data_IF_401706075846
#
_entry.id   IF_401706075846
#
_cell.length_a   1.000
_cell.length_b   1.000
_cell.length_c   1.000
_cell.angle_alpha   90.00
_cell.angle_beta   90.00
_cell.angle_gamma   90.00
#
_symmetry.space_group_name_H-M   'P 1'
#
loop_
_entity.id
_entity.type
_entity.pdbx_description
1 polymer ?
#
# COMPACT_ATOMS: atom_id res chain seq x y z
N UNK A 1 -3.77 7.63 -7.74
CA UNK A 1 -2.93 6.94 -8.82
C UNK A 1 -1.45 6.01 -8.51
N UNK A 2 -0.82 6.52 -7.32
CA UNK A 2 0.58 6.73 -7.30
C UNK A 2 1.06 4.90 -6.83
N UNK A 3 0.30 4.58 -6.49
CA UNK A 3 0.54 2.97 -5.94
C UNK A 3 -0.39 1.43 -7.30
N UNK A 4 -1.28 2.02 -7.46
CA UNK A 4 -1.97 1.30 -8.38
C UNK A 4 -2.11 1.30 -10.12
N UNK A 5 -1.32 2.55 -10.34
CA UNK A 5 -0.66 2.62 -11.83
C UNK A 5 0.99 2.56 -11.74
N UNK A 6 1.33 2.34 -10.35
CA UNK A 6 2.88 2.59 -10.21
C UNK A 6 3.43 4.38 -10.79
N UNK A 7 2.58 4.78 -10.87
CA UNK A 7 2.63 6.37 -10.79
C UNK A 7 3.25 7.51 -9.51
N UNK A 8 4.32 6.60 -8.83
CA UNK A 8 4.56 7.33 -7.60
C UNK A 8 4.92 9.19 -7.73
N UNK A 9 6.08 9.45 -8.54
CA UNK A 9 6.75 10.44 -8.53
C UNK A 9 5.79 11.42 -9.58
N UNK A 10 5.14 11.04 -10.50
CA UNK A 10 3.97 11.95 -10.86
C UNK A 10 3.00 12.11 -10.06
N UNK A 11 2.90 12.08 -9.34
CA UNK A 11 1.63 12.95 -8.75
C UNK A 11 0.73 13.40 -8.94
N UNK A 12 -0.07 12.07 -9.46
CA UNK A 12 -1.21 11.66 -9.76
C UNK A 12 -2.89 11.22 -8.77
N UNK A 13 -3.75 12.03 -8.90
CA UNK A 13 -5.00 11.90 -7.97
C UNK A 13 -5.85 13.02 -8.21
N UNK A 14 -6.72 12.45 -7.45
CA UNK A 14 -7.96 13.36 -7.92
C UNK A 14 -9.15 13.57 -6.54
N UNK A 15 -9.56 14.59 -6.10
CA UNK A 15 -10.31 15.14 -5.06
C UNK A 15 -11.84 15.19 -6.04
N UNK A 16 -12.69 14.18 -5.41
CA UNK A 16 -14.33 13.97 -5.76
C UNK A 16 -15.11 14.78 -4.87
N UNK A 17 -15.99 15.47 -4.87
CA UNK A 17 -17.23 16.18 -4.21
C UNK A 17 -18.33 15.93 -4.71
N UNK A 18 -19.29 15.23 -4.04
CA UNK A 18 -20.47 15.47 -4.31
C UNK A 18 -21.26 15.60 -3.75
N UNK A 19 -22.08 16.59 -4.59
CA UNK A 19 -23.14 18.25 -4.15
C UNK A 19 -24.33 17.53 -4.65
N UNK A 20 -25.18 18.07 -2.94
CA UNK A 20 -26.41 17.97 -3.25
C UNK A 20 -27.70 18.14 -4.61
N UNK A 21 -26.93 19.29 -5.73
CA UNK A 21 -27.55 19.51 -6.45
C UNK A 21 -26.55 20.92 -7.40
N UNK A 22 -26.66 21.06 -8.81
CA UNK A 22 -25.74 21.49 -9.43
C UNK A 22 -25.61 22.85 -9.47
N UNK A 23 -26.35 24.07 -8.07
CA UNK A 23 -25.85 25.00 -8.41
C UNK A 23 -24.65 25.03 -7.13
N UNK A 24 -24.97 23.97 -5.97
CA UNK A 24 -23.91 23.87 -5.26
C UNK A 24 -22.45 23.28 -5.56
N UNK A 25 -22.89 22.43 -6.64
CA UNK A 25 -21.61 21.82 -7.30
C UNK A 25 -20.97 23.07 -7.83
N UNK A 26 -21.37 23.96 -8.29
CA UNK A 26 -20.68 24.61 -9.50
C UNK A 26 -19.65 25.49 -8.44
N UNK A 27 -20.78 26.15 -7.34
CA UNK A 27 -19.95 26.98 -6.10
C UNK A 27 -18.71 26.27 -5.34
N UNK A 28 -18.65 24.78 -5.43
CA UNK A 28 -17.59 24.09 -5.09
C UNK A 28 -16.47 23.76 -5.69
N UNK A 29 -17.26 23.63 -6.90
CA UNK A 29 -16.08 23.82 -8.50
C UNK A 29 -15.42 24.90 -8.66
N UNK A 30 -15.88 26.46 -7.94
CA UNK A 30 -15.18 27.63 -8.31
C UNK A 30 -14.30 28.12 -7.40
N UNK A 31 -14.13 27.50 -6.14
CA UNK A 31 -13.84 27.52 -4.73
C UNK A 31 -12.64 26.64 -5.03
N UNK A 32 -12.66 25.54 -5.59
CA UNK A 32 -11.43 24.53 -5.40
C UNK A 32 -10.68 24.99 -6.78
N UNK A 33 -11.09 25.66 -7.89
CA UNK A 33 -10.66 26.38 -9.15
C UNK A 33 -9.30 27.47 -8.39
N UNK A 34 -9.77 27.91 -7.57
CA UNK A 34 -9.66 29.10 -6.92
C UNK A 34 -8.24 28.19 -5.67
N UNK A 35 -8.16 27.63 -5.29
CA UNK A 35 -7.82 27.00 -4.45
C UNK A 35 -6.87 26.81 -4.81
N UNK A 36 -6.59 25.71 -6.11
CA UNK A 36 -5.68 25.26 -7.19
C UNK A 36 -3.99 26.30 -7.05
N UNK A 37 -5.30 27.95 -7.98
CA UNK A 37 -4.78 28.62 -8.39
C UNK A 37 -3.95 29.38 -7.58
N UNK A 38 -4.13 29.42 -5.93
CA UNK A 38 -3.49 29.93 -5.20
C UNK A 38 -2.25 28.88 -4.76
N UNK A 39 -2.46 27.63 -4.72
CA UNK A 39 -1.76 26.76 -4.28
C UNK A 39 -0.33 26.45 -5.17
N UNK A 40 -0.61 25.93 -6.39
CA UNK A 40 0.21 25.35 -7.27
C UNK A 40 -0.53 25.94 -8.92
N UNK A 41 -1.16 26.78 -8.95
CA UNK A 41 -1.55 27.36 -10.53
C UNK A 41 -2.60 26.02 -11.03
N UNK A 42 -1.73 25.16 -11.86
CA UNK A 42 -2.22 24.36 -12.67
C UNK A 42 -1.62 22.79 -12.21
N UNK A 43 -2.46 21.77 -11.66
CA UNK A 43 -1.93 20.74 -11.80
C UNK A 43 -0.98 19.95 -13.04
N UNK A 44 0.06 18.90 -12.71
CA UNK A 44 1.00 18.14 -13.82
C UNK A 44 -0.03 17.49 -14.31
N UNK A 45 0.37 17.59 -16.03
CA UNK A 45 -0.62 17.01 -16.90
C UNK A 45 -0.35 15.72 -17.42
N UNK A 46 1.21 15.62 -17.33
CA UNK A 46 1.78 14.26 -17.80
C UNK A 46 1.06 12.76 -16.89
N UNK A 47 1.02 12.77 -15.86
CA UNK A 47 0.84 11.20 -15.55
C UNK A 47 -0.87 11.09 -15.38
N UNK A 48 -1.44 12.23 -15.58
CA UNK A 48 -2.75 12.08 -15.48
C UNK A 48 -3.18 11.62 -16.78
N UNK A 49 -2.81 12.31 -18.45
CA UNK A 49 -2.94 12.04 -19.16
C UNK A 49 -2.46 10.14 -19.69
N UNK A 50 -1.05 9.95 -18.80
CA UNK A 50 -1.10 8.10 -18.73
C UNK A 50 -2.41 7.52 -18.42
N UNK A 51 -3.09 7.79 -17.26
CA UNK A 51 -4.02 6.99 -16.53
C UNK A 51 -5.66 7.29 -17.27
N UNK A 52 -5.48 8.92 -18.31
CA UNK A 52 -6.35 8.89 -18.83
C UNK A 52 -6.29 7.73 -20.55
N UNK A 53 -5.44 7.77 -20.82
CA UNK A 53 -4.69 6.76 -21.63
C UNK A 53 -4.90 4.88 -21.66
N UNK A 54 -4.68 5.25 -20.52
CA UNK A 54 -5.29 3.39 -19.88
C UNK A 54 -6.33 3.42 -19.69
N UNK A 55 -7.46 4.19 -18.74
CA UNK A 55 -8.61 3.89 -18.79
C UNK A 55 -9.63 4.26 -19.72
N UNK A 56 -9.50 4.82 -21.21
CA UNK A 56 -9.74 5.11 -21.83
C UNK A 56 -9.91 3.86 -23.26
N UNK A 57 -9.00 3.38 -23.28
CA UNK A 57 -8.67 2.60 -24.63
C UNK A 57 -8.66 1.02 -23.10
N UNK A 58 -9.88 0.24 -23.80
CA UNK A 58 -10.69 -0.81 -23.37
C UNK A 58 -8.95 -2.19 -23.60
N UNK A 59 -8.16 -2.44 -24.62
CA UNK A 59 -7.27 -3.41 -24.12
C UNK A 59 -5.95 -2.53 -22.69
N UNK A 60 -6.01 -1.61 -23.18
CA UNK A 60 -4.98 -1.22 -21.86
C UNK A 60 -5.31 -1.45 -20.83
N UNK A 61 -7.00 -0.97 -20.65
CA UNK A 61 -7.53 -1.18 -18.79
C UNK A 61 -7.74 -2.43 -18.77
N UNK A 62 -7.85 -3.44 -19.90
CA UNK A 62 -8.13 -4.86 -19.35
C UNK A 62 -6.62 -5.83 -18.93
N UNK A 63 -5.83 -5.03 -19.41
CA UNK A 63 -3.62 -5.27 -19.19
C UNK A 63 -3.45 -4.84 -17.86
N UNK A 64 -4.06 -3.46 -17.27
CA UNK A 64 -4.05 -2.85 -16.27
C UNK A 64 -4.88 -3.65 -15.15
N UNK A 65 -6.06 -3.98 -15.44
CA UNK A 65 -6.77 -4.68 -14.52
C UNK A 65 -5.91 -6.00 -14.10
N UNK A 66 -5.52 -6.70 -15.52
CA UNK A 66 -4.48 -8.36 -14.32
C UNK A 66 -3.11 -8.01 -14.27
N UNK A 67 -2.86 -6.81 -14.24
CA UNK A 67 -1.46 -6.18 -13.37
C UNK A 67 -2.00 -6.05 -12.15
N UNK A 68 -2.76 -5.31 -11.86
CA UNK A 68 -3.14 -5.25 -10.65
C UNK A 68 -3.29 -6.44 -9.90
N UNK A 69 -4.31 -7.09 -10.14
CA UNK A 69 -4.92 -8.33 -9.90
C UNK A 69 -3.90 -9.31 -9.25
N UNK A 70 -2.75 -9.52 -10.34
CA UNK A 70 -1.56 -9.93 -10.05
C UNK A 70 -0.79 -9.52 -9.04
N UNK A 71 -0.09 -8.63 -8.80
CA UNK A 71 -0.15 -8.07 -7.27
C UNK A 71 -0.61 -8.26 -6.16
N UNK A 72 -2.00 -7.70 -6.48
CA UNK A 72 -2.79 -7.80 -5.34
C UNK A 72 -2.94 -9.62 -5.04
N UNK A 73 -2.34 -10.63 -5.75
CA UNK A 73 -2.79 -11.89 -5.73
C UNK A 73 -1.52 -12.50 -4.82
N UNK A 74 -0.22 -11.96 -5.77
CA UNK A 74 1.89 -11.87 -4.93
C UNK A 74 1.26 -11.75 -3.36
N UNK A 75 0.92 -10.02 -2.95
CA UNK A 75 0.89 -9.58 -1.90
C UNK A 75 0.08 -10.38 -0.59
N UNK A 76 -1.17 -10.63 -1.20
CA UNK A 76 -2.34 -12.36 -0.71
C UNK A 76 -1.20 -13.18 -0.23
N UNK A 77 -0.61 -14.11 -1.02
CA UNK A 77 0.31 -14.78 -1.24
C UNK A 77 1.42 -14.47 -0.04
N UNK A 78 2.18 -13.88 0.01
CA UNK A 78 3.60 -13.61 0.64
C UNK A 78 2.80 -13.23 2.27
N UNK A 79 1.88 -12.94 2.61
CA UNK A 79 0.79 -12.74 3.98
C UNK A 79 0.45 -13.76 4.62
N UNK A 80 -0.39 -15.05 4.02
CA UNK A 80 -0.50 -16.00 4.05
C UNK A 80 0.67 -16.87 4.68
N UNK A 81 1.76 -17.05 3.62
CA UNK A 81 3.41 -17.71 4.06
C UNK A 81 3.96 -16.69 4.98
N UNK A 82 3.55 -15.49 5.02
CA UNK A 82 4.21 -14.53 6.59
C UNK A 82 3.38 -15.28 7.94
N UNK A 83 2.27 -15.50 7.79
CA UNK A 83 1.06 -15.93 8.66
C UNK A 83 1.53 -17.08 8.88
N UNK A 84 1.70 -18.16 8.37
CA UNK A 84 1.95 -19.29 8.51
C UNK A 84 3.39 -19.80 8.88
N UNK A 85 4.52 -19.47 8.34
CA UNK A 85 6.26 -19.03 8.92
C UNK A 85 5.63 -18.62 10.42
N UNK A 86 5.02 -17.42 10.73
CA UNK A 86 5.32 -17.06 12.20
C UNK A 86 4.15 -18.17 13.12
N UNK A 87 3.02 -18.77 12.52
CA UNK A 87 2.36 -20.30 13.30
C UNK A 87 3.18 -20.98 13.77
N UNK A 88 4.44 -21.31 12.55
CA UNK A 88 5.60 -22.36 12.72
C UNK A 88 6.27 -21.96 13.96
N UNK A 89 7.43 -21.01 13.30
CA UNK A 89 8.29 -20.31 14.63
C UNK A 89 8.23 -20.01 15.92
N UNK A 90 6.83 -19.38 15.81
CA UNK A 90 6.63 -19.13 17.68
C UNK A 90 5.63 -20.39 17.85
N UNK A 91 5.13 -21.24 17.66
CA UNK A 91 4.16 -22.23 17.80
C UNK A 91 2.82 -21.61 18.56
N UNK A 92 2.25 -20.13 17.54
CA UNK A 92 1.90 -19.80 18.21
C UNK A 92 0.12 -19.35 17.30
N UNK A 93 -0.82 -19.10 17.35
CA UNK A 93 -1.60 -18.51 16.96
C UNK A 93 -1.78 -16.44 16.76
N UNK A 94 -0.76 -16.25 17.28
CA UNK A 94 -1.20 -15.14 17.93
C UNK A 94 -0.65 -14.06 16.39
N UNK A 95 -0.23 -14.61 15.63
CA UNK A 95 -0.05 -14.01 14.36
C UNK A 95 -1.13 -14.18 13.52
N UNK A 96 -2.31 -14.81 13.54
CA UNK A 96 -3.19 -15.17 12.49
C UNK A 96 -4.05 -13.82 11.24
N UNK A 97 -4.10 -12.80 12.37
CA UNK A 97 -4.49 -11.32 12.09
C UNK A 97 -3.75 -11.34 10.55
N UNK A 98 -2.85 -11.81 10.68
CA UNK A 98 -2.21 -11.12 9.17
C UNK A 98 -2.90 -11.62 8.06
N UNK A 99 -3.74 -13.27 8.05
CA UNK A 99 -4.04 -14.04 7.32
C UNK A 99 -5.59 -12.82 6.85
N UNK A 100 -6.13 -11.89 7.86
CA UNK A 100 -7.18 -11.61 7.54
C UNK A 100 -6.98 -9.79 7.18
N UNK A 101 -5.42 -9.25 7.63
CA UNK A 101 -5.37 -7.81 6.82
C UNK A 101 -5.89 -8.08 5.49
N UNK A 102 -6.03 -6.81 4.82
CA UNK A 102 -5.60 -6.24 3.75
C UNK A 102 -4.39 -5.26 3.21
N UNK A 103 -4.23 -5.10 1.88
CA UNK A 103 -3.26 -4.08 1.00
C UNK A 103 -1.44 -4.41 1.43
N UNK A 104 -0.55 -3.67 1.32
CA UNK A 104 0.66 -4.06 1.73
C UNK A 104 1.28 -3.79 2.90
N UNK A 105 0.38 -3.56 4.06
CA UNK A 105 0.91 -2.83 4.75
C UNK A 105 0.46 -4.05 6.35
N UNK A 106 1.21 -4.78 7.63
CA UNK A 106 0.70 -4.60 8.53
C UNK A 106 1.49 -4.38 9.65
N UNK A 107 1.07 -4.26 10.91
CA UNK A 107 1.68 -3.85 11.70
C UNK A 107 1.33 -5.45 12.59
N UNK A 108 2.29 -5.94 13.37
CA UNK A 108 3.04 -6.84 13.98
C UNK A 108 2.76 -7.35 15.57
N UNK A 109 2.44 -5.73 15.75
CA UNK A 109 2.01 -5.74 17.20
C UNK A 109 3.50 -5.79 18.54
N UNK A 110 4.87 -5.60 17.53
CA UNK A 110 5.95 -5.63 18.38
C UNK A 110 6.09 -3.95 19.09
N UNK A 111 6.76 -4.31 20.56
CA UNK A 111 7.35 -2.80 20.99
C UNK A 111 8.42 -2.47 20.16
N UNK A 112 8.58 -1.16 20.54
CA UNK A 112 9.55 -0.41 19.64
C UNK A 112 11.39 -1.38 20.49
N UNK A 113 11.18 -1.63 21.31
CA UNK A 113 12.49 -2.83 21.87
C UNK A 113 12.41 -3.80 20.79
N UNK A 114 11.83 -4.33 20.91
CA UNK A 114 11.72 -5.66 19.91
C UNK A 114 11.80 -5.08 18.44
N UNK A 115 11.42 -4.08 17.97
CA UNK A 115 11.59 -3.57 16.64
C UNK A 115 13.09 -3.20 16.57
N UNK A 116 13.76 -2.52 17.25
CA UNK A 116 15.47 -2.16 17.48
C UNK A 116 16.06 -3.79 17.78
N UNK A 117 15.78 -4.43 18.50
CA UNK A 117 16.21 -6.08 18.47
C UNK A 117 16.18 -6.26 16.66
N UNK A 118 15.40 -6.41 16.31
CA UNK A 118 15.75 -7.27 14.97
C UNK A 118 16.66 -6.19 14.19
N UNK A 119 16.19 -4.74 14.63
CA UNK A 119 17.33 -4.26 13.56
C UNK A 119 18.71 -4.01 13.67
N UNK A 120 19.15 -4.60 15.03
CA UNK A 120 20.47 -4.50 15.55
C UNK A 120 21.09 -5.99 15.33
N UNK A 121 20.57 -7.13 15.68
CA UNK A 121 20.39 -8.49 15.92
C UNK A 121 20.65 -9.09 14.77
N UNK A 122 19.33 -8.75 13.62
CA UNK A 122 18.73 -9.25 12.60
C UNK A 122 18.70 -8.85 10.95
N UNK A 123 19.15 -7.12 11.08
CA UNK A 123 19.35 -6.62 10.03
C UNK A 123 17.32 -6.29 9.26
N UNK A 124 17.02 -6.43 10.02
CA UNK A 124 15.37 -6.39 9.81
C UNK A 124 15.12 -5.08 10.07
N UNK A 125 14.65 -3.87 9.21
CA UNK A 125 14.60 -2.82 9.17
C UNK A 125 13.03 -2.45 8.79
N UNK A 126 11.73 -1.84 10.15
CA UNK A 126 10.43 -1.67 9.71
C UNK A 126 10.18 -0.53 10.28
N UNK A 127 9.18 0.29 10.46
CA UNK A 127 8.98 1.14 11.06
C UNK A 127 8.68 1.32 12.68
N UNK A 128 8.79 2.29 13.62
CA UNK A 128 8.99 1.55 14.90
C UNK A 128 7.88 0.98 15.80
N UNK A 129 6.25 1.43 14.82
CA UNK A 129 5.50 1.09 15.49
C UNK A 129 4.86 -0.46 15.17
N UNK A 130 6.47 -1.41 14.57
CA UNK A 130 6.24 -2.67 14.05
C UNK A 130 5.49 -2.59 12.67
N UNK A 131 4.85 -1.78 11.72
CA UNK A 131 4.77 -1.31 10.61
C UNK A 131 5.65 -1.85 9.54
N UNK A 132 5.53 -3.11 8.69
CA UNK A 132 6.23 -3.74 8.01
C UNK A 132 5.28 -3.83 6.17
N UNK A 133 6.06 -3.51 5.32
CA UNK A 133 5.53 -3.94 3.88
C UNK A 133 5.55 -5.29 3.29
N UNK A 134 4.66 -5.70 3.18
CA UNK A 134 4.25 -7.22 3.18
C UNK A 134 4.93 -7.13 1.58
N UNK A 135 5.16 -6.51 0.54
CA UNK A 135 5.18 -5.89 -0.59
C UNK A 135 6.81 -6.21 -0.52
N UNK A 136 7.72 -6.22 0.46
CA UNK A 136 8.98 -5.88 0.33
C UNK A 136 9.30 -7.60 1.08
N UNK A 137 8.62 -8.29 0.79
CA UNK A 137 9.20 -9.72 1.34
C UNK A 137 8.77 -10.77 -0.49
N UNK A 138 9.52 -11.93 0.19
CA UNK A 138 9.74 -12.91 -0.89
C UNK A 138 9.49 -13.94 0.07
N UNK A 139 9.93 -15.26 -0.66
CA UNK A 139 9.21 -16.82 -0.67
C UNK A 139 10.36 -16.83 1.02
N UNK A 140 11.59 -16.63 0.61
CA UNK A 140 13.22 -16.86 1.32
C UNK A 140 13.00 -15.72 2.61
N UNK A 141 12.40 -14.74 2.43
CA UNK A 141 12.73 -13.67 3.48
C UNK A 141 11.22 -13.50 4.36
N UNK A 142 10.48 -14.23 4.22
CA UNK A 142 9.61 -14.52 4.94
C UNK A 142 9.71 -15.90 6.06
N UNK A 143 10.54 -17.00 6.11
CA UNK A 143 11.32 -17.45 7.00
C UNK A 143 12.11 -16.66 7.51
N UNK A 144 12.52 -16.00 7.16
CA UNK A 144 13.95 -15.44 7.40
C UNK A 144 13.30 -14.13 8.65
N UNK A 145 12.22 -14.03 8.52
CA UNK A 145 11.35 -12.26 8.89
C UNK A 145 10.86 -13.67 10.73
N UNK A 146 9.85 -14.28 10.19
CA UNK A 146 9.29 -15.15 11.06
C UNK A 146 10.40 -15.40 12.45
N UNK A 147 11.32 -16.24 11.72
CA UNK A 147 12.45 -16.78 12.36
C UNK A 147 13.13 -15.95 13.85
N UNK A 148 13.16 -14.89 13.32
CA UNK A 148 14.02 -13.49 13.67
C UNK A 148 13.07 -12.80 14.55
N UNK A 149 11.67 -12.98 14.47
CA UNK A 149 10.61 -12.68 14.94
C UNK A 149 10.40 -13.67 16.97
N UNK A 150 10.46 -14.43 16.10
CA UNK A 150 10.31 -15.91 17.13
C UNK A 150 11.42 -15.67 18.32
N UNK A 151 13.01 -15.11 17.68
CA UNK A 151 13.74 -15.37 18.33
C UNK A 151 14.10 -13.84 19.61
N UNK A 152 12.61 -13.11 19.64
CA UNK A 152 12.97 -12.00 20.26
C UNK A 152 11.70 -11.53 20.60
N UNK A 153 10.67 -12.76 20.90
CA UNK A 153 9.55 -12.54 21.76
C UNK A 153 9.61 -13.58 22.30
#
# INVERSE_FOLDING_TARGET
CSKNFGLYRDRVGVALYLNENKKVLSLTSDNLKSVNRLTYSFPPDWGATVVNTILNDSGLRAEWNEEVQDIRSSITHLRLGLRDALKRATNSDRFAFLGEHKGMFSRLGLTKGQVDLLRKDHAIYMVGDSRINIAGLNEKSVNVLANAVAKIL
#
